data_IF_227240183322
#
_entry.id   IF_227240183322
#
_cell.length_a   1.000
_cell.length_b   1.000
_cell.length_c   1.000
_cell.angle_alpha   90.00
_cell.angle_beta   90.00
_cell.angle_gamma   90.00
#
_symmetry.space_group_name_H-M   'P 1'
#
loop_
_entity.id
_entity.type
_entity.pdbx_description
1 polymer ?
#
# COMPACT_ATOMS: atom_id res chain seq x y z
N UNK A 1 5.11 1.91 -29.22
CA UNK A 1 4.84 0.73 -29.36
C UNK A 1 3.95 0.12 -28.86
N UNK A 2 2.50 0.11 -29.29
CA UNK A 2 1.21 -0.17 -28.82
C UNK A 2 0.96 -2.25 -29.17
N UNK A 3 1.15 -2.87 -28.52
CA UNK A 3 0.24 -3.79 -28.56
C UNK A 3 -1.01 -4.16 -27.41
N UNK A 4 -1.87 -3.85 -28.39
CA UNK A 4 -3.14 -4.43 -27.60
C UNK A 4 -3.52 -5.53 -27.86
N UNK A 5 -4.08 -7.17 -27.46
CA UNK A 5 -4.50 -8.05 -27.45
C UNK A 5 -6.10 -8.23 -26.74
N UNK A 6 -6.93 -7.96 -27.75
CA UNK A 6 -8.20 -9.00 -26.87
C UNK A 6 -8.28 -10.10 -28.12
N UNK A 7 -8.70 -11.22 -27.26
CA UNK A 7 -8.85 -11.92 -27.85
C UNK A 7 -10.57 -12.46 -27.00
N UNK A 8 -11.55 -12.12 -27.85
CA UNK A 8 -12.90 -12.89 -27.75
C UNK A 8 -12.96 -14.63 -28.30
N UNK A 9 -13.38 -15.12 -27.33
CA UNK A 9 -13.70 -16.78 -28.06
C UNK A 9 -14.81 -16.96 -27.89
N UNK A 10 -15.76 -17.67 -28.95
CA UNK A 10 -16.89 -17.93 -28.67
C UNK A 10 -17.52 -19.58 -28.01
N UNK A 11 -18.73 -19.16 -27.46
CA UNK A 11 -19.50 -20.65 -26.74
C UNK A 11 -19.96 -21.19 -27.73
N UNK A 12 -19.83 -22.11 -27.90
CA UNK A 12 -21.11 -23.21 -28.16
C UNK A 12 -20.42 -24.87 -27.82
N UNK A 13 -22.02 -25.38 -27.34
CA UNK A 13 -22.03 -26.70 -27.28
C UNK A 13 -21.80 -27.21 -26.12
N UNK A 14 -22.54 -27.94 -24.98
CA UNK A 14 -23.56 -29.24 -25.92
C UNK A 14 -24.61 -29.32 -24.67
N UNK A 15 -25.62 -30.32 -25.19
CA UNK A 15 -26.98 -30.28 -24.37
C UNK A 15 -27.17 -32.11 -23.95
N UNK A 16 -28.07 -31.95 -22.89
CA UNK A 16 -28.56 -33.09 -22.52
C UNK A 16 -27.94 -34.03 -21.46
N UNK A 17 -29.33 -34.01 -20.18
CA UNK A 17 -29.06 -35.01 -19.56
C UNK A 17 -30.27 -34.87 -18.15
N UNK A 18 -31.40 -35.08 -18.47
CA UNK A 18 -32.37 -34.93 -17.95
C UNK A 18 -32.36 -36.16 -16.38
N UNK A 19 -32.31 -36.29 -15.44
CA UNK A 19 -32.02 -37.81 -14.67
C UNK A 19 -33.62 -37.38 -13.40
N UNK A 20 -34.64 -37.65 -13.74
CA UNK A 20 -35.63 -37.99 -12.33
C UNK A 20 -34.99 -38.66 -11.14
N UNK A 21 -35.45 -37.74 -10.08
CA UNK A 21 -34.38 -38.47 -8.46
C UNK A 21 -35.64 -38.35 -8.09
N UNK A 22 -36.32 -39.35 -7.84
CA UNK A 22 -38.17 -39.68 -6.92
C UNK A 22 -37.40 -39.48 -5.25
N UNK A 23 -38.39 -38.40 -4.37
CA UNK A 23 -38.26 -38.39 -3.50
C UNK A 23 -37.57 -39.64 -2.32
N UNK A 24 -36.09 -39.95 -1.90
CA UNK A 24 -36.02 -40.28 -0.34
C UNK A 24 -35.32 -39.05 0.35
N UNK A 25 -36.04 -39.26 1.43
CA UNK A 25 -35.45 -38.30 2.60
C UNK A 25 -34.13 -38.87 2.83
N UNK A 26 -33.45 -37.53 2.67
CA UNK A 26 -31.42 -38.14 2.70
C UNK A 26 -31.05 -37.21 3.60
N UNK A 27 -30.27 -37.81 4.62
CA UNK A 27 -29.25 -37.00 5.32
C UNK A 27 -28.22 -37.22 4.40
N UNK A 28 -28.23 -36.33 3.09
CA UNK A 28 -26.99 -36.47 2.13
C UNK A 28 -25.41 -35.81 3.23
N UNK A 29 -25.09 -36.31 3.42
CA UNK A 29 -23.63 -36.00 3.43
C UNK A 29 -22.92 -35.14 2.37
N UNK A 30 -22.96 -34.05 2.26
CA UNK A 30 -22.36 -33.45 0.96
C UNK A 30 -21.54 -34.32 0.43
N UNK A 31 -21.44 -35.04 -0.16
CA UNK A 31 -19.87 -36.22 -1.72
C UNK A 31 -18.82 -34.58 -1.17
N UNK A 32 -17.90 -34.50 -0.42
CA UNK A 32 -16.86 -33.36 -1.39
C UNK A 32 -16.41 -33.83 -2.60
N UNK A 33 -16.42 -32.72 -3.47
CA UNK A 33 -16.02 -32.12 -5.07
C UNK A 33 -14.72 -32.44 -4.92
N UNK A 34 -14.14 -33.50 -5.27
CA UNK A 34 -12.85 -32.96 -5.74
C UNK A 34 -12.40 -32.84 -6.69
N UNK A 35 -12.34 -31.94 -7.30
CA UNK A 35 -12.10 -31.56 -8.56
C UNK A 35 -10.87 -31.39 -8.78
N UNK A 36 -10.73 -31.90 -9.97
CA UNK A 36 -9.17 -32.22 -10.72
C UNK A 36 -8.83 -30.89 -11.85
N UNK A 37 -9.62 -29.91 -12.12
CA UNK A 37 -9.49 -28.63 -12.49
C UNK A 37 -8.35 -28.19 -12.29
N UNK A 38 -7.56 -27.92 -13.05
CA UNK A 38 -6.46 -26.77 -12.58
C UNK A 38 -6.78 -25.21 -12.56
N UNK A 39 -6.05 -24.61 -11.27
CA UNK A 39 -6.41 -23.08 -11.71
C UNK A 39 -6.21 -22.37 -12.84
N UNK A 40 -6.90 -21.60 -12.91
CA UNK A 40 -6.33 -20.93 -14.17
C UNK A 40 -5.03 -19.74 -14.24
N UNK A 41 -4.86 -19.50 -15.47
CA UNK A 41 -3.24 -19.41 -15.29
C UNK A 41 -2.93 -17.47 -14.19
N UNK A 42 -4.16 -16.82 -14.48
CA UNK A 42 -4.52 -15.83 -13.35
C UNK A 42 -4.43 -16.00 -12.43
N UNK A 43 -5.23 -17.19 -11.59
CA UNK A 43 -5.23 -17.13 -10.12
C UNK A 43 -3.90 -17.38 -9.81
N UNK A 44 -3.07 -18.81 -10.52
CA UNK A 44 -1.95 -19.29 -10.22
C UNK A 44 -0.86 -18.06 -10.22
N UNK A 45 -0.58 -17.14 -11.06
CA UNK A 45 0.13 -16.13 -10.87
C UNK A 45 0.04 -15.15 -9.57
N UNK A 46 -1.39 -15.05 -9.07
CA UNK A 46 -1.60 -14.42 -7.56
C UNK A 46 -1.20 -15.49 -6.83
N UNK A 47 -1.51 -16.35 -6.62
CA UNK A 47 -1.70 -17.40 -5.60
C UNK A 47 -0.06 -17.79 -5.43
N UNK A 48 1.09 -17.38 -6.17
CA UNK A 48 2.76 -17.39 -6.44
C UNK A 48 2.64 -16.32 -5.43
N UNK A 49 2.43 -15.06 -6.02
CA UNK A 49 2.64 -13.82 -5.45
C UNK A 49 2.15 -14.25 -3.50
N UNK A 50 1.28 -14.71 -3.38
CA UNK A 50 0.46 -14.71 -1.85
C UNK A 50 1.68 -15.90 -1.26
N UNK A 51 1.63 -16.82 -1.99
CA UNK A 51 3.07 -17.99 -1.39
C UNK A 51 4.50 -17.49 -1.33
N UNK A 52 4.60 -16.23 -2.04
CA UNK A 52 6.02 -15.92 -2.16
C UNK A 52 5.96 -14.93 -0.42
N UNK A 53 4.88 -13.81 -0.72
CA UNK A 53 4.47 -13.07 0.72
C UNK A 53 4.82 -13.99 1.93
N UNK A 54 3.99 -15.18 1.89
CA UNK A 54 3.79 -16.13 2.83
C UNK A 54 5.36 -16.85 3.16
N UNK A 55 6.13 -17.35 2.11
CA UNK A 55 7.41 -17.47 2.69
C UNK A 55 8.30 -16.33 3.34
N UNK A 56 8.04 -14.86 3.16
CA UNK A 56 9.01 -14.06 3.49
C UNK A 56 8.46 -13.81 5.67
N UNK A 57 7.22 -13.92 5.08
CA UNK A 57 6.50 -13.32 6.60
C UNK A 57 6.18 -14.67 7.71
N UNK A 58 6.06 -15.45 7.33
CA UNK A 58 5.85 -16.63 7.97
C UNK A 58 3.69 -16.70 8.25
N UNK A 59 3.09 -15.48 7.12
CA UNK A 59 1.84 -15.31 7.75
C UNK A 59 0.62 -15.13 6.24
N UNK A 60 -0.26 -15.68 6.60
CA UNK A 60 -1.46 -15.87 5.12
C UNK A 60 -1.20 -14.79 4.60
N UNK A 61 -1.46 -14.46 3.61
CA UNK A 61 -2.57 -13.23 3.05
C UNK A 61 -4.34 -13.33 3.06
N UNK A 62 -4.76 -12.38 3.77
CA UNK A 62 -6.30 -12.41 4.42
C UNK A 62 -7.11 -11.19 3.53
N UNK A 63 -8.12 -11.65 2.86
CA UNK A 63 -8.18 -10.76 2.05
C UNK A 63 -10.33 -10.93 2.37
N UNK A 64 -10.60 -9.48 2.09
CA UNK A 64 -12.29 -9.64 2.76
C UNK A 64 -12.94 -8.88 1.41
N UNK A 65 -14.01 -9.25 0.81
CA UNK A 65 -15.09 -8.91 -0.17
C UNK A 65 -15.47 -8.01 -0.08
N UNK A 66 -15.74 -7.13 1.03
CA UNK A 66 -16.49 -6.03 1.16
C UNK A 66 -16.24 -5.91 3.05
N UNK A 67 -16.23 -4.83 3.59
CA UNK A 67 -16.67 -4.43 5.22
C UNK A 67 -18.00 -4.56 5.66
N UNK A 68 -18.84 -4.40 4.37
CA UNK A 68 -19.83 -4.20 4.67
C UNK A 68 -21.00 -4.97 5.04
N UNK A 69 -21.39 -5.20 6.37
CA UNK A 69 -21.90 -6.52 7.59
C UNK A 69 -23.22 -7.13 6.68
N UNK A 70 -24.17 -6.14 5.90
CA UNK A 70 -24.78 -7.19 4.65
C UNK A 70 -23.88 -7.93 3.52
N UNK A 71 -22.77 -7.84 3.41
CA UNK A 71 -22.11 -8.25 2.32
C UNK A 71 -21.73 -9.35 2.89
N UNK A 72 -21.27 -9.61 3.81
CA UNK A 72 -20.83 -11.09 4.64
C UNK A 72 -21.36 -11.75 5.01
N UNK A 73 -22.81 -11.23 5.44
CA UNK A 73 -23.95 -12.47 6.06
C UNK A 73 -23.95 -13.30 4.82
N UNK A 74 -24.01 -12.81 3.53
CA UNK A 74 -24.70 -12.94 2.37
C UNK A 74 -23.69 -13.98 1.86
N UNK A 75 -22.20 -14.17 1.55
CA UNK A 75 -21.53 -14.90 1.20
C UNK A 75 -21.19 -16.26 2.10
N UNK A 76 -21.06 -16.70 3.35
CA UNK A 76 -20.50 -17.93 4.50
C UNK A 76 -19.88 -18.25 3.62
N UNK A 77 -18.90 -17.96 2.64
CA UNK A 77 -17.36 -18.90 2.12
C UNK A 77 -16.08 -18.39 2.35
N UNK A 78 -15.64 -19.09 2.20
CA UNK A 78 -13.91 -18.76 2.57
C UNK A 78 -13.40 -19.50 1.85
N UNK A 79 -12.24 -19.10 1.31
CA UNK A 79 -11.17 -19.91 0.11
C UNK A 79 -10.08 -19.90 1.14
N UNK A 80 -9.43 -20.82 1.10
CA UNK A 80 -7.93 -21.65 1.68
C UNK A 80 -7.13 -21.74 0.32
N UNK A 81 -5.88 -21.09 0.58
CA UNK A 81 -4.64 -21.78 0.01
C UNK A 81 -3.87 -22.09 1.04
N UNK A 82 -3.17 -22.98 0.97
CA UNK A 82 -2.82 -24.00 1.68
C UNK A 82 -1.38 -24.58 1.17
N UNK A 83 -0.21 -24.32 1.41
CA UNK A 83 1.06 -24.88 0.81
C UNK A 83 1.50 -26.46 1.16
N UNK A 84 0.57 -26.88 1.02
CA UNK A 84 0.62 -28.80 1.06
C UNK A 84 0.40 -29.48 -0.12
N UNK A 85 1.09 -30.65 -0.33
CA UNK A 85 0.64 -31.73 -1.32
C UNK A 85 -0.67 -32.21 -0.80
N UNK A 86 -1.22 -31.66 -1.85
CA UNK A 86 -2.94 -32.44 -1.89
C UNK A 86 -2.95 -34.04 -1.99
N UNK A 87 -1.89 -35.05 -2.34
CA UNK A 87 -1.91 -36.22 -2.54
C UNK A 87 -1.82 -36.99 -0.44
N UNK A 88 -1.12 -36.31 0.11
CA UNK A 88 -0.84 -36.69 1.17
C UNK A 88 -1.46 -35.26 2.41
N UNK A 89 -2.21 -34.92 2.27
CA UNK A 89 -2.90 -33.82 2.69
C UNK A 89 -3.87 -34.54 3.69
N UNK A 90 -4.73 -34.56 5.23
CA UNK A 90 -5.14 -34.82 5.23
C UNK A 90 -6.18 -33.83 5.87
N UNK A 91 -7.33 -33.18 4.62
CA UNK A 91 -7.72 -31.81 4.92
C UNK A 91 -8.69 -32.19 6.09
N UNK A 92 -9.34 -33.36 6.82
CA UNK A 92 -10.23 -33.60 7.80
C UNK A 92 -9.50 -33.18 8.98
N UNK A 93 -8.70 -33.58 9.41
CA UNK A 93 -7.77 -33.22 10.68
C UNK A 93 -7.05 -31.28 10.72
N UNK A 94 -6.79 -31.33 9.06
CA UNK A 94 -6.93 -29.71 8.66
C UNK A 94 -7.84 -29.13 9.19
N UNK A 95 -9.26 -28.73 9.25
CA UNK A 95 -10.61 -28.43 9.12
C UNK A 95 -10.79 -28.58 10.48
N UNK A 96 -10.36 -29.43 11.11
CA UNK A 96 -10.46 -28.78 12.56
C UNK A 96 -9.67 -27.97 13.19
N UNK A 97 -8.68 -28.28 13.09
CA UNK A 97 -7.56 -27.31 13.56
C UNK A 97 -7.84 -25.65 13.04
N UNK A 98 -8.19 -25.81 12.09
CA UNK A 98 -9.07 -24.22 11.22
C UNK A 98 -10.36 -24.25 12.03
N UNK A 99 -10.98 -24.81 12.08
CA UNK A 99 -12.35 -24.39 13.08
C UNK A 99 -11.78 -24.13 14.85
N UNK A 100 -10.79 -24.91 15.07
CA UNK A 100 -10.59 -24.37 16.56
C UNK A 100 -9.55 -23.16 16.32
N UNK A 101 -9.11 -22.76 15.58
CA UNK A 101 -8.49 -20.98 14.99
C UNK A 101 -9.70 -20.30 15.55
N UNK A 102 -10.70 -20.53 14.77
CA UNK A 102 -11.58 -19.66 14.56
C UNK A 102 -12.88 -19.83 15.23
N UNK A 103 -12.96 -20.49 16.34
CA UNK A 103 -14.06 -21.13 17.33
C UNK A 103 -15.14 -21.05 16.97
N UNK A 104 -15.19 -22.05 15.41
CA UNK A 104 -16.19 -22.85 14.85
C UNK A 104 -16.40 -24.04 15.52
N UNK A 105 -17.48 -24.54 14.70
CA UNK A 105 -17.81 -26.03 15.16
C UNK A 105 -17.62 -26.90 13.88
N UNK A 106 -16.74 -27.86 13.88
CA UNK A 106 -16.61 -28.50 12.52
C UNK A 106 -17.73 -29.22 11.66
N UNK A 107 -19.10 -29.56 12.38
CA UNK A 107 -20.25 -29.58 12.19
C UNK A 107 -20.84 -28.57 11.40
N UNK A 108 -20.22 -27.19 11.44
CA UNK A 108 -20.64 -26.01 10.55
C UNK A 108 -20.03 -25.46 9.79
N UNK A 109 -18.88 -26.39 8.85
CA UNK A 109 -18.94 -26.21 7.54
C UNK A 109 -18.65 -27.20 7.09
N UNK A 110 -19.00 -26.85 5.92
CA UNK A 110 -18.69 -28.07 4.66
C UNK A 110 -17.78 -27.19 4.07
N UNK A 111 -17.94 -28.77 2.82
CA UNK A 111 -16.23 -28.25 1.84
C UNK A 111 -16.77 -28.59 1.03
N UNK A 112 -17.27 -27.54 -0.10
CA UNK A 112 -17.33 -27.12 -1.22
C UNK A 112 -16.99 -27.80 -2.55
N UNK A 113 -15.46 -27.62 -2.70
CA UNK A 113 -14.20 -28.06 -3.57
C UNK A 113 -13.21 -27.90 -2.88
N UNK A 114 -12.35 -28.77 -3.54
CA UNK A 114 -10.93 -28.96 -3.44
C UNK A 114 -10.39 -29.17 -4.51
N UNK A 115 -8.97 -28.50 -5.05
CA UNK A 115 -8.32 -28.20 -6.25
C UNK A 115 -6.94 -28.88 -6.00
N UNK A 116 -6.56 -29.94 -6.88
CA UNK A 116 -5.12 -30.21 -6.73
C UNK A 116 -4.00 -29.05 -7.44
N UNK A 117 -2.97 -29.22 -6.84
CA UNK A 117 -1.37 -28.60 -6.57
C UNK A 117 -1.00 -27.88 -5.12
N UNK A 118 -1.19 -26.65 -5.02
CA UNK A 118 -1.46 -26.64 -3.21
C UNK A 118 -2.54 -26.58 -2.95
N UNK A 119 -3.05 -27.06 -1.83
CA UNK A 119 -4.49 -27.48 -1.19
C UNK A 119 -5.42 -26.57 -1.57
N UNK A 120 -6.22 -25.68 -2.77
CA UNK A 120 -7.35 -24.86 -2.48
C UNK A 120 -8.22 -25.21 -1.74
N UNK A 121 -9.19 -25.03 -0.78
CA UNK A 121 -9.96 -25.66 -0.36
C UNK A 121 -11.42 -24.34 -0.24
N UNK A 122 -12.04 -24.59 -0.83
CA UNK A 122 -13.57 -23.67 -0.81
C UNK A 122 -14.61 -24.43 0.15
N UNK A 123 -14.47 -23.63 1.48
CA UNK A 123 -15.44 -24.17 2.42
C UNK A 123 -16.71 -22.87 2.71
N UNK A 124 -17.71 -23.28 2.71
CA UNK A 124 -18.96 -22.95 3.22
C UNK A 124 -19.94 -22.98 4.65
N UNK A 125 -19.53 -21.96 5.36
CA UNK A 125 -20.12 -21.77 7.32
C UNK A 125 -21.62 -21.69 7.38
N UNK A 126 -22.13 -22.60 7.77
CA UNK A 126 -23.72 -22.84 8.18
C UNK A 126 -24.19 -21.47 8.61
N UNK A 127 -25.30 -21.58 8.46
CA UNK A 127 -26.76 -20.57 8.49
C UNK A 127 -26.40 -19.96 9.81
N UNK A 128 -25.95 -21.00 11.55
CA UNK A 128 -25.72 -20.65 12.49
C UNK A 128 -24.46 -19.84 13.24
N UNK A 129 -23.98 -19.61 12.71
CA UNK A 129 -22.20 -19.20 12.99
C UNK A 129 -22.56 -17.77 12.80
N UNK A 130 -21.79 -17.45 13.93
CA UNK A 130 -21.90 -15.63 13.66
C UNK A 130 -20.80 -15.14 12.84
N UNK A 131 -20.89 -14.41 11.57
CA UNK A 131 -19.80 -14.54 10.83
C UNK A 131 -19.17 -13.09 11.18
N UNK A 132 -19.24 -12.24 12.20
CA UNK A 132 -18.80 -11.16 12.87
C UNK A 132 -17.91 -11.80 13.91
N UNK A 133 -18.20 -12.48 14.74
CA UNK A 133 -17.18 -13.53 15.64
C UNK A 133 -16.09 -14.02 15.04
N UNK A 134 -15.97 -14.60 13.73
CA UNK A 134 -15.39 -15.50 12.60
C UNK A 134 -14.04 -14.36 12.27
N UNK A 135 -15.05 -13.55 11.96
CA UNK A 135 -14.00 -11.91 11.51
C UNK A 135 -12.88 -11.41 12.57
N UNK A 136 -13.55 -11.27 13.66
CA UNK A 136 -13.17 -10.96 14.86
C UNK A 136 -12.46 -11.79 14.93
N UNK A 137 -12.35 -12.78 14.81
CA UNK A 137 -11.27 -14.17 15.74
C UNK A 137 -9.93 -14.15 14.41
N UNK A 138 -10.27 -14.01 12.70
CA UNK A 138 -9.53 -14.28 12.02
C UNK A 138 -8.12 -12.58 12.21
N UNK A 139 -8.95 -11.45 12.24
CA UNK A 139 -8.34 -10.63 11.90
C UNK A 139 -7.32 -10.48 13.35
N UNK A 140 -7.27 -11.62 14.31
CA UNK A 140 -6.24 -11.47 15.23
C UNK A 140 -4.73 -11.67 14.80
N UNK A 141 -3.79 -11.08 15.67
CA UNK A 141 -2.45 -11.29 14.60
C UNK A 141 -2.33 -12.41 15.76
N UNK A 142 -2.42 -13.29 16.61
CA UNK A 142 -2.48 -14.69 16.81
C UNK A 142 -3.02 -15.94 16.34
N UNK A 143 -4.43 -15.45 15.80
CA UNK A 143 -5.03 -16.46 14.52
C UNK A 143 -4.03 -16.23 13.03
N UNK A 144 -3.92 -14.94 12.99
CA UNK A 144 -2.80 -15.03 11.39
C UNK A 144 -1.60 -16.16 11.62
N UNK A 145 -0.88 -15.93 12.82
CA UNK A 145 0.88 -16.46 13.50
C UNK A 145 0.15 -17.95 13.27
N UNK A 146 -0.70 -18.47 14.11
CA UNK A 146 -1.63 -19.96 13.82
C UNK A 146 -1.67 -20.37 12.64
N UNK A 147 -2.68 -19.74 11.64
CA UNK A 147 -2.52 -20.11 10.40
C UNK A 147 -1.36 -20.36 9.48
N UNK A 148 -0.38 -19.29 9.49
CA UNK A 148 0.43 -19.21 9.24
C UNK A 148 1.04 -20.97 9.70
N UNK A 149 1.16 -21.27 10.82
CA UNK A 149 1.71 -22.46 11.45
C UNK A 149 0.72 -23.93 10.38
N UNK A 150 0.47 -23.40 10.32
CA UNK A 150 -0.63 -24.72 9.00
C UNK A 150 -0.50 -24.25 7.65
N UNK A 151 0.88 -23.56 7.39
CA UNK A 151 0.98 -23.20 6.02
C UNK A 151 0.05 -22.88 5.26
N UNK A 152 -0.76 -21.94 5.59
CA UNK A 152 -2.23 -21.43 5.09
C UNK A 152 -1.06 -20.13 4.17
N UNK A 153 -0.97 -19.86 3.15
CA UNK A 153 -0.63 -19.15 2.40
C UNK A 153 -1.71 -17.62 1.70
N UNK A 154 -2.92 -18.23 1.91
CA UNK A 154 -4.22 -17.58 1.62
C UNK A 154 -5.36 -17.81 1.79
N UNK A 155 -6.05 -16.28 2.48
CA UNK A 155 -7.18 -16.66 2.96
C UNK A 155 -8.45 -15.90 2.40
N UNK A 156 -9.15 -15.73 1.75
CA UNK A 156 -10.37 -15.16 1.25
C UNK A 156 -11.80 -15.55 1.79
N UNK A 157 -11.99 -14.39 2.65
CA UNK A 157 -13.73 -14.45 3.05
C UNK A 157 -15.13 -13.46 2.13
N UNK A 158 -15.82 -14.12 1.71
CA UNK A 158 -16.64 -13.20 0.60
C UNK A 158 -16.80 -14.25 -0.40
N UNK A 159 -17.56 -13.07 -1.05
CA UNK A 159 -18.52 -13.81 -2.30
C UNK A 159 -17.27 -14.31 -3.39
N UNK A 160 -16.91 -15.50 -3.81
CA UNK A 160 -15.94 -16.13 -4.55
C UNK A 160 -16.20 -15.60 -6.19
N UNK A 161 -17.50 -15.49 -6.24
CA UNK A 161 -17.23 -14.51 -8.04
C UNK A 161 -17.10 -13.25 -7.92
N UNK A 162 -16.89 -12.35 -6.81
CA UNK A 162 -16.37 -11.30 -6.51
C UNK A 162 -14.73 -11.38 -6.00
N UNK A 163 -14.32 -12.61 -5.73
CA UNK A 163 -13.05 -12.56 -5.60
C UNK A 163 -11.79 -12.29 -6.70
N UNK A 164 -12.62 -12.66 -7.63
CA UNK A 164 -11.61 -11.85 -8.80
C UNK A 164 -11.55 -10.34 -9.01
N UNK A 165 -12.57 -9.70 -8.71
CA UNK A 165 -12.75 -8.11 -8.86
C UNK A 165 -12.14 -7.61 -7.38
N UNK A 166 -12.10 -8.50 -6.37
CA UNK A 166 -11.58 -7.64 -5.40
C UNK A 166 -9.89 -8.27 -5.52
N UNK A 167 -9.10 -9.11 -5.60
CA UNK A 167 -8.04 -9.34 -5.96
C UNK A 167 -7.60 -8.15 -7.07
N UNK A 168 -8.53 -7.99 -8.10
CA UNK A 168 -8.43 -7.13 -8.84
C UNK A 168 -8.00 -5.27 -7.83
N UNK A 169 -8.91 -5.20 -7.34
CA UNK A 169 -9.03 -3.55 -6.88
C UNK A 169 -8.09 -3.29 -5.87
N UNK A 170 -6.99 -4.57 -5.47
CA UNK A 170 -5.38 -4.23 -4.76
C UNK A 170 -4.31 -3.90 -5.52
N UNK A 171 -4.79 -4.29 -6.60
CA UNK A 171 -3.33 -5.06 -7.61
C UNK A 171 -2.88 -4.08 -9.23
N UNK A 172 -3.54 -3.18 -8.66
CA UNK A 172 -3.09 -1.67 -9.75
C UNK A 172 -2.45 -0.51 -9.85
N UNK A 173 -1.56 -0.56 -8.91
CA UNK A 173 -1.03 0.72 -8.57
C UNK A 173 -0.51 1.14 -10.31
N UNK A 174 -1.56 1.24 -10.90
CA UNK A 174 -0.78 1.44 -12.50
C UNK A 174 0.31 2.89 -12.46
N UNK A 175 1.18 3.28 -12.99
CA UNK A 175 2.09 4.45 -13.42
C UNK A 175 1.07 4.66 -14.63
N UNK A 176 1.09 6.14 -14.98
CA UNK A 176 0.92 6.91 -15.40
C UNK A 176 2.03 7.70 -16.43
N UNK A 177 2.49 7.25 -17.44
CA UNK A 177 3.43 7.64 -18.13
C UNK A 177 3.68 9.28 -18.59
N UNK A 178 2.41 9.44 -19.02
CA UNK A 178 1.66 10.94 -19.32
C UNK A 178 2.05 12.18 -18.90
N UNK A 179 1.96 12.03 -17.34
CA UNK A 179 2.38 12.51 -16.25
C UNK A 179 3.24 12.86 -15.56
N UNK A 180 4.61 11.79 -16.25
CA UNK A 180 5.75 11.47 -15.25
C UNK A 180 6.39 13.01 -15.52
N UNK A 181 7.11 13.70 -14.80
CA UNK A 181 7.69 14.64 -14.93
C UNK A 181 9.37 14.91 -14.53
N UNK A 182 10.21 15.76 -14.92
CA UNK A 182 11.71 15.73 -14.05
C UNK A 182 11.29 17.23 -14.07
N UNK A 183 11.52 17.64 -12.15
CA UNK A 183 11.49 19.15 -11.94
C UNK A 183 12.80 19.22 -11.86
N UNK A 184 13.46 20.08 -13.14
CA UNK A 184 14.68 20.51 -13.14
C UNK A 184 14.90 21.68 -13.92
N UNK A 185 15.58 22.41 -13.80
CA UNK A 185 15.85 23.76 -15.06
C UNK A 185 16.02 22.82 -16.61
N UNK A 186 15.43 23.22 -17.38
CA UNK A 186 15.80 22.58 -18.30
C UNK A 186 14.59 21.72 -18.65
N UNK A 187 13.99 21.14 -17.37
CA UNK A 187 12.62 20.43 -17.64
C UNK A 187 11.71 20.90 -17.18
N UNK A 188 10.57 20.41 -16.34
CA UNK A 188 9.38 21.18 -15.57
C UNK A 188 10.26 21.86 -14.79
N UNK A 189 9.98 22.95 -14.65
CA UNK A 189 10.08 24.14 -13.76
C UNK A 189 9.80 25.66 -13.76
N UNK A 190 9.49 26.11 -12.46
CA UNK A 190 8.59 27.36 -12.04
C UNK A 190 9.56 27.77 -10.84
N UNK A 191 9.51 28.95 -10.63
CA UNK A 191 9.91 30.38 -9.68
C UNK A 191 8.56 30.30 -8.70
N UNK A 192 8.86 30.20 -7.59
CA UNK A 192 7.30 30.47 -6.67
C UNK A 192 6.33 29.84 -6.62
N UNK A 193 4.82 30.12 -6.57
CA UNK A 193 3.44 29.25 -6.22
C UNK A 193 3.08 29.13 -8.17
N UNK A 194 3.03 28.19 -8.39
CA UNK A 194 2.31 27.61 -9.78
C UNK A 194 1.15 28.60 -10.18
N UNK A 195 0.79 29.08 -10.89
CA UNK A 195 0.04 30.39 -11.51
C UNK A 195 -0.73 29.52 -12.56
N UNK A 196 -1.14 28.48 -12.12
CA UNK A 196 -2.57 27.74 -13.12
C UNK A 196 -3.16 27.50 -13.48
N UNK A 197 -3.90 28.99 -13.06
CA UNK A 197 -5.29 29.09 -12.58
C UNK A 197 -6.58 27.93 -12.36
N UNK A 198 -5.57 26.35 -12.29
CA UNK A 198 -6.31 25.45 -11.63
C UNK A 198 -6.44 25.85 -10.28
N UNK A 199 -7.58 25.29 -10.00
CA UNK A 199 -8.23 25.11 -8.00
C UNK A 199 -7.65 23.73 -7.36
N UNK A 200 -6.37 23.92 -7.07
CA UNK A 200 -5.59 23.47 -6.07
C UNK A 200 -6.09 23.39 -4.60
N UNK A 201 -7.20 23.56 -4.28
CA UNK A 201 -7.84 23.83 -3.00
C UNK A 201 -7.04 24.72 -2.35
N UNK A 202 -7.08 25.93 -2.43
CA UNK A 202 -6.54 27.37 -1.87
C UNK A 202 -5.14 27.18 -1.57
N UNK A 203 -4.39 26.46 -1.63
CA UNK A 203 -3.06 26.36 -1.36
C UNK A 203 -2.03 26.28 -2.44
N UNK A 204 -0.88 26.78 -2.07
CA UNK A 204 0.01 26.88 -3.21
C UNK A 204 0.67 25.78 -3.47
N UNK A 205 0.88 25.82 -4.73
CA UNK A 205 1.69 24.56 -5.24
C UNK A 205 3.37 25.19 -5.48
N UNK A 206 4.47 24.70 -5.43
CA UNK A 206 5.57 25.00 -5.56
C UNK A 206 6.66 23.89 -6.09
N UNK A 207 6.95 23.67 -7.06
CA UNK A 207 8.05 23.24 -7.93
C UNK A 207 9.10 22.18 -7.15
N UNK A 208 8.83 21.50 -6.73
CA UNK A 208 9.57 20.80 -6.33
C UNK A 208 10.83 20.18 -6.97
N UNK A 209 12.11 20.65 -7.01
CA UNK A 209 12.89 20.91 -8.01
C UNK A 209 13.98 19.79 -7.38
N UNK A 210 14.67 19.34 -7.77
CA UNK A 210 15.57 18.18 -7.80
C UNK A 210 14.50 16.53 -7.68
N UNK A 211 13.75 16.87 -7.94
CA UNK A 211 12.64 14.92 -8.12
C UNK A 211 12.34 15.28 -9.32
N UNK A 212 12.12 13.87 -9.68
CA UNK A 212 11.42 12.96 -10.40
C UNK A 212 9.89 12.21 -9.95
N UNK A 213 8.86 12.96 -10.65
CA UNK A 213 7.79 12.29 -10.27
C UNK A 213 7.26 10.87 -11.60
N UNK A 214 6.90 10.24 -10.78
CA UNK A 214 6.30 9.09 -11.46
C UNK A 214 4.59 9.17 -10.86
N UNK A 215 3.94 9.20 -11.91
CA UNK A 215 2.39 9.88 -11.49
C UNK A 215 1.64 8.23 -11.28
N UNK A 216 0.70 8.44 -10.84
CA UNK A 216 -0.19 7.21 -10.74
C UNK A 216 -1.47 7.37 -11.34
N UNK A 217 -1.99 6.40 -11.90
CA UNK A 217 -3.38 6.20 -12.22
C UNK A 217 -4.16 6.70 -11.32
N UNK A 218 -5.04 7.21 -10.90
CA UNK A 218 -6.34 7.33 -9.66
C UNK A 218 -7.42 7.20 -10.11
N UNK A 219 -8.07 6.35 -9.40
CA UNK A 219 -9.29 6.06 -10.31
C UNK A 219 -10.36 7.19 -10.20
N UNK A 220 -11.25 6.95 -11.77
CA UNK A 220 -11.92 8.20 -11.51
C UNK A 220 -13.28 8.41 -11.20
N UNK A 221 -12.62 9.76 -10.21
CA UNK A 221 -13.88 10.21 -8.98
C UNK A 221 -14.65 11.15 -9.90
N UNK A 222 -14.72 11.04 -10.99
CA UNK A 222 -15.71 12.18 -11.81
C UNK A 222 -14.97 13.43 -12.69
N UNK A 223 -15.85 14.45 -13.21
CA UNK A 223 -15.41 15.16 -14.30
C UNK A 223 -14.28 15.77 -14.33
N UNK A 224 -13.37 15.62 -13.14
CA UNK A 224 -12.15 16.12 -13.07
C UNK A 224 -10.45 15.03 -12.73
N UNK A 225 -11.23 14.01 -12.49
CA UNK A 225 -10.51 12.66 -11.84
C UNK A 225 -9.77 13.38 -10.38
N UNK A 226 -11.09 13.69 -9.83
CA UNK A 226 -10.47 14.24 -8.15
C UNK A 226 -9.64 14.86 -8.23
N UNK A 227 -9.27 16.13 -9.31
CA UNK A 227 -8.00 16.84 -8.49
C UNK A 227 -8.27 18.11 -8.59
N UNK A 228 -9.59 18.56 -9.26
CA UNK A 228 -9.80 20.16 -8.76
C UNK A 228 -10.49 20.26 -7.72
N UNK A 229 -9.90 21.31 -7.02
CA UNK A 229 -10.07 21.38 -5.44
C UNK A 229 -9.26 20.78 -4.61
N UNK A 230 -8.50 20.51 -4.92
CA UNK A 230 -7.75 19.55 -3.91
C UNK A 230 -6.26 19.43 -3.77
N UNK A 231 -5.78 20.47 -2.73
CA UNK A 231 -4.27 20.57 -2.01
C UNK A 231 -3.24 19.66 -2.81
N UNK A 232 -2.20 19.76 -2.84
CA UNK A 232 -1.00 18.59 -3.39
C UNK A 232 -0.14 19.00 -2.19
N UNK A 233 -0.02 17.61 -1.27
CA UNK A 233 0.98 17.68 -0.37
C UNK A 233 2.08 16.19 -0.56
N UNK A 234 2.69 16.02 0.55
CA UNK A 234 3.81 15.13 0.31
C UNK A 234 4.08 14.00 1.70
N UNK A 235 4.13 12.93 1.64
CA UNK A 235 4.16 12.10 2.77
C UNK A 235 5.44 11.38 2.75
N UNK A 236 6.19 11.88 3.39
CA UNK A 236 7.71 10.72 3.55
C UNK A 236 7.12 9.18 4.43
N UNK A 237 7.93 8.38 3.79
CA UNK A 237 7.95 7.01 4.30
C UNK A 237 9.25 6.50 4.20
N UNK A 238 9.12 5.31 4.58
CA UNK A 238 10.01 4.28 4.51
C UNK A 238 9.65 3.08 3.43
N UNK A 239 10.81 2.91 2.47
CA UNK A 239 10.76 2.02 1.22
C UNK A 239 10.31 0.89 1.90
N UNK A 240 10.10 0.13 2.76
CA UNK A 240 9.92 -1.24 3.22
C UNK A 240 7.77 -0.72 3.09
N UNK A 241 7.99 0.72 3.68
CA UNK A 241 6.45 0.86 4.01
C UNK A 241 5.64 1.03 2.55
N UNK A 242 6.55 1.99 1.65
CA UNK A 242 5.50 2.28 0.58
C UNK A 242 4.87 1.90 -0.26
N UNK A 243 5.59 0.29 -0.71
CA UNK A 243 4.45 -0.40 -1.24
C UNK A 243 3.18 -0.88 -0.82
N UNK A 244 3.44 -1.09 0.79
CA UNK A 244 2.16 -1.48 1.49
C UNK A 244 1.21 -0.48 1.70
N UNK A 245 1.59 0.60 1.44
CA UNK A 245 1.24 2.00 1.78
C UNK A 245 0.26 2.52 0.31
N UNK A 246 0.35 1.89 -0.82
CA UNK A 246 0.12 1.96 -2.08
C UNK A 246 -0.55 1.15 -2.59
N UNK A 247 -0.80 -0.41 -1.87
CA UNK A 247 -1.67 -1.06 -2.05
C UNK A 247 -2.96 -0.95 -0.96
N UNK A 248 -2.80 -0.36 0.08
CA UNK A 248 -3.51 -0.96 1.82
C UNK A 248 -3.98 0.48 1.79
N UNK A 249 -3.57 1.31 1.54
CA UNK A 249 -3.70 2.92 2.20
C UNK A 249 -2.99 3.36 3.19
N UNK A 250 -2.93 4.35 3.36
CA UNK A 250 -3.06 4.94 4.65
C UNK A 250 -3.63 4.88 6.06
N UNK A 251 -2.55 4.56 7.15
CA UNK A 251 -3.15 4.97 8.63
C UNK A 251 -2.68 5.55 9.17
N UNK A 252 -3.30 6.09 10.00
CA UNK A 252 -3.09 7.38 11.04
C UNK A 252 -1.77 6.89 11.68
N UNK A 253 -0.89 8.09 12.26
CA UNK A 253 0.09 7.88 12.65
C UNK A 253 0.04 7.66 14.27
N UNK A 254 0.42 6.67 14.75
CA UNK A 254 0.80 5.82 15.87
C UNK A 254 1.28 6.72 16.99
N UNK A 255 2.25 7.75 17.05
CA UNK A 255 3.05 8.73 17.50
C UNK A 255 2.44 10.07 16.46
N UNK A 256 1.66 10.94 17.62
CA UNK A 256 1.26 12.38 16.33
C UNK A 256 1.16 13.11 17.40
N UNK A 257 2.17 14.09 17.57
CA UNK A 257 2.26 15.27 18.06
C UNK A 257 1.85 16.31 17.97
N UNK A 258 0.97 16.37 16.87
CA UNK A 258 -0.22 17.18 16.97
C UNK A 258 -1.38 16.55 16.84
N UNK A 259 -1.87 15.54 17.74
CA UNK A 259 -2.97 14.56 17.52
C UNK A 259 -3.35 13.30 16.36
N UNK A 260 -4.57 12.86 16.50
CA UNK A 260 -4.50 11.62 15.82
C UNK A 260 -4.90 11.74 14.01
N UNK A 261 -4.79 11.67 13.11
CA UNK A 261 -4.40 11.44 11.57
C UNK A 261 -3.74 10.86 10.97
N UNK A 262 -3.85 11.22 9.88
CA UNK A 262 -2.42 11.10 8.69
C UNK A 262 -1.27 12.72 8.17
N UNK A 263 -0.63 12.62 8.77
CA UNK A 263 0.53 13.82 7.91
C UNK A 263 1.14 13.68 7.13
N UNK A 264 0.59 15.36 6.51
CA UNK A 264 1.50 15.33 5.12
C UNK A 264 2.30 16.84 5.90
N UNK A 265 3.15 17.34 4.89
CA UNK A 265 3.29 18.42 4.61
C UNK A 265 3.10 19.40 3.13
N UNK A 266 2.97 20.83 2.77
CA UNK A 266 3.36 21.00 1.65
C UNK A 266 4.62 21.14 0.81
N UNK A 267 5.82 20.92 1.99
CA UNK A 267 7.27 21.04 1.70
C UNK A 267 7.90 19.72 0.91
N UNK A 268 7.57 19.35 0.19
CA UNK A 268 8.70 18.24 -0.25
C UNK A 268 10.18 18.42 0.95
N UNK A 269 10.85 18.98 0.94
CA UNK A 269 11.98 19.19 1.59
C UNK A 269 11.75 18.89 3.22
N UNK A 270 10.93 19.17 3.77
CA UNK A 270 9.92 18.53 4.95
C UNK A 270 10.06 17.31 4.89
N UNK A 271 8.92 16.66 4.20
CA UNK A 271 8.79 15.43 4.02
C UNK A 271 9.86 14.59 3.54
N UNK A 272 10.90 14.94 2.83
CA UNK A 272 12.07 14.35 2.36
C UNK A 272 13.37 14.35 3.79
N UNK A 273 13.03 14.66 4.79
CA UNK A 273 13.83 14.80 6.52
C UNK A 273 13.92 13.35 6.03
N UNK A 274 15.22 12.64 6.72
CA UNK A 274 15.41 11.10 7.06
C UNK A 274 14.49 10.51 7.93
N UNK A 275 14.08 11.19 9.13
CA UNK A 275 12.94 10.72 9.56
C UNK A 275 11.28 10.20 9.36
N UNK A 276 11.11 11.13 8.25
CA UNK A 276 9.87 10.80 7.29
C UNK A 276 10.61 9.55 5.87
N UNK A 277 11.71 10.79 5.38
CA UNK A 277 11.66 9.15 4.20
C UNK A 277 12.86 9.08 4.60
N UNK A 278 12.85 7.70 4.15
CA UNK A 278 14.56 6.73 4.44
C UNK A 278 15.50 6.62 2.88
N UNK A 279 16.63 7.13 3.14
CA UNK A 279 17.52 7.21 2.10
C UNK A 279 17.91 5.63 2.15
N UNK A 280 17.99 5.55 1.00
CA UNK A 280 19.05 4.24 0.19
C UNK A 280 19.81 4.71 -0.33
N UNK A 281 21.10 3.58 -0.18
CA UNK A 281 22.31 3.56 -0.68
C UNK A 281 21.93 2.53 -2.16
N UNK A 282 22.04 2.67 -2.94
CA UNK A 282 21.74 2.11 -4.37
C UNK A 282 23.18 0.75 -4.51
N UNK A 283 22.77 -0.23 -4.81
CA UNK A 283 24.10 -1.52 -4.65
C UNK A 283 24.55 -1.53 -5.93
N UNK A 284 25.97 -1.50 -6.04
CA UNK A 284 26.78 -1.89 -6.52
C UNK A 284 25.94 -2.06 -8.09
N UNK A 285 25.52 -3.62 -7.66
CA UNK A 285 25.20 -4.65 -8.83
C UNK A 285 24.03 -3.91 -9.48
N UNK A 286 23.22 -3.06 -8.45
CA UNK A 286 22.15 -2.20 -9.34
C UNK A 286 21.65 -0.88 -9.87
N UNK A 287 23.56 -0.30 -10.08
CA UNK A 287 23.65 1.13 -10.48
C UNK A 287 23.85 1.24 -11.79
N UNK A 288 23.89 -0.05 -12.29
CA UNK A 288 23.87 0.32 -14.26
C UNK A 288 22.60 -0.36 -14.20
N UNK A 289 21.77 -1.12 -13.92
CA UNK A 289 20.42 -0.90 -14.25
C UNK A 289 19.25 -0.06 -13.58
N UNK A 290 19.95 0.83 -12.93
CA UNK A 290 19.16 1.96 -12.14
C UNK A 290 19.49 3.73 -12.46
N UNK A 291 20.55 3.87 -12.25
CA UNK A 291 21.17 5.15 -12.69
C UNK A 291 22.47 4.88 -13.00
N UNK A 292 22.95 5.22 -13.87
CA UNK A 292 24.44 5.20 -14.25
C UNK A 292 25.45 5.87 -13.61
N UNK A 293 24.73 6.64 -12.39
CA UNK A 293 25.60 8.11 -12.05
C UNK A 293 25.41 7.92 -11.00
N UNK A 294 23.90 7.50 -10.02
CA UNK A 294 23.35 7.68 -8.98
C UNK A 294 23.74 6.42 -7.95
N UNK A 295 24.25 7.04 -6.62
CA UNK A 295 24.65 6.22 -5.51
C UNK A 295 23.11 5.96 -4.57
N UNK A 296 22.37 7.11 -3.89
CA UNK A 296 21.49 7.24 -3.04
C UNK A 296 20.46 7.32 -3.93
N UNK A 297 19.13 6.88 -3.27
CA UNK A 297 17.49 7.11 -3.70
C UNK A 297 16.72 7.52 -2.65
N UNK A 298 15.84 8.13 -2.19
CA UNK A 298 14.84 8.53 -1.74
C UNK A 298 13.17 8.43 -2.20
N UNK A 299 12.31 8.31 -1.44
CA UNK A 299 10.99 8.62 -2.36
C UNK A 299 10.22 9.05 -1.65
N UNK A 300 9.60 10.03 -2.01
CA UNK A 300 8.15 10.22 -0.45
C UNK A 300 6.70 10.33 -1.85
N UNK A 301 5.80 10.03 -1.22
CA UNK A 301 4.41 9.72 -1.85
C UNK A 301 3.69 11.78 -1.72
N UNK A 302 3.34 11.64 -3.17
CA UNK A 302 3.03 12.89 -4.03
C UNK A 302 0.79 12.77 -3.47
N UNK A 303 0.55 13.21 -2.46
CA UNK A 303 -0.70 12.94 -1.99
C UNK A 303 -1.85 14.11 -2.82
N UNK A 304 -2.99 14.07 -2.79
CA UNK A 304 -3.72 14.85 -2.89
C UNK A 304 -4.81 15.14 -1.58
N UNK A 305 -5.00 16.32 -0.85
CA UNK A 305 -5.92 16.25 0.12
C UNK A 305 -7.29 16.99 0.12
N UNK A 306 -8.42 16.72 0.37
CA UNK A 306 -9.66 17.48 0.09
C UNK A 306 -9.48 18.81 1.53
N UNK A 307 -9.63 20.01 0.90
CA UNK A 307 -9.01 21.33 1.90
C UNK A 307 -9.80 21.00 3.33
N UNK A 308 -11.21 20.72 3.22
CA UNK A 308 -12.42 20.47 4.07
C UNK A 308 -11.76 19.21 5.19
N UNK A 309 -11.12 18.36 4.90
CA UNK A 309 -10.06 17.67 5.60
C UNK A 309 -9.21 18.19 6.94
N UNK A 310 -8.53 18.64 6.10
CA UNK A 310 -7.37 19.49 7.10
C UNK A 310 -7.52 19.90 8.36
N UNK A 311 -7.80 19.12 9.37
CA UNK A 311 -8.14 19.53 10.82
C UNK A 311 -7.21 20.10 11.44
N UNK A 312 -5.74 20.18 11.07
CA UNK A 312 -4.42 21.52 11.56
C UNK A 312 -3.70 21.90 10.73
N UNK A 313 -3.31 22.90 11.02
CA UNK A 313 -2.01 23.21 10.57
C UNK A 313 -0.90 23.90 11.26
N UNK A 314 0.02 23.09 11.42
CA UNK A 314 0.95 23.41 12.61
C UNK A 314 2.45 23.38 11.94
N UNK A 315 3.01 23.58 13.17
CA UNK A 315 4.41 24.00 13.12
C UNK A 315 4.92 22.98 13.11
N UNK A 316 6.46 23.04 12.37
CA UNK A 316 7.47 21.96 11.91
C UNK A 316 8.06 20.98 13.89
N UNK A 317 8.09 19.55 14.00
CA UNK A 317 8.48 19.41 14.58
C UNK A 317 9.73 18.35 14.78
N UNK A 318 10.99 19.06 13.73
CA UNK A 318 12.29 19.08 13.98
C UNK A 318 13.27 19.59 14.66
N UNK A 319 13.17 20.68 15.08
CA UNK A 319 13.23 21.77 15.91
C UNK A 319 14.31 22.19 14.81
N UNK A 320 14.43 22.10 13.12
CA UNK A 320 15.20 23.37 12.78
C UNK A 320 15.24 24.70 12.70
N UNK A 321 14.14 25.01 13.36
CA UNK A 321 13.97 26.46 13.71
C UNK A 321 14.17 27.07 14.88
N UNK A 322 15.05 26.41 15.83
CA UNK A 322 15.09 27.00 17.57
C UNK A 322 15.66 27.81 17.27
N UNK A 323 15.60 28.75 18.54
CA UNK A 323 16.36 30.41 18.26
C UNK A 323 17.49 30.79 18.12
N UNK A 324 18.43 29.85 18.76
CA UNK A 324 19.96 29.51 18.54
C UNK A 324 20.55 29.65 16.84
N UNK A 325 19.69 28.94 16.24
CA UNK A 325 20.35 28.78 14.85
C UNK A 325 18.84 28.64 13.56
N UNK A 326 18.30 29.93 13.13
CA UNK A 326 16.90 29.66 12.67
C UNK A 326 17.21 29.91 10.91
N UNK A 327 17.40 27.92 11.00
CA UNK A 327 17.06 27.66 9.27
C UNK A 327 15.80 27.68 8.72
N UNK A 328 16.09 28.18 7.75
CA UNK A 328 14.55 27.83 7.03
C UNK A 328 14.57 26.45 6.34
N UNK A 329 13.59 25.52 6.32
CA UNK A 329 13.73 24.32 5.89
C UNK A 329 13.05 24.42 4.66
N UNK A 330 12.16 25.36 3.96
CA UNK A 330 11.87 25.57 2.70
C UNK A 330 11.08 26.90 2.44
N UNK A 331 12.45 27.94 1.66
CA UNK A 331 12.11 29.04 1.12
C UNK A 331 10.33 29.80 1.13
N UNK A 332 10.10 28.78 0.40
CA UNK A 332 8.24 28.96 0.35
C UNK A 332 7.02 29.05 1.07
N UNK A 333 7.61 28.27 2.05
CA UNK A 333 6.53 27.67 3.23
C UNK A 333 6.85 27.96 4.72
N UNK A 334 5.96 28.39 4.99
CA UNK A 334 6.57 29.01 6.43
C UNK A 334 6.95 27.75 7.60
N UNK A 335 7.38 27.75 8.08
CA UNK A 335 8.37 26.71 9.29
C UNK A 335 6.88 26.48 10.02
N UNK A 336 5.95 27.42 10.15
CA UNK A 336 4.58 27.61 11.50
C UNK A 336 3.51 26.59 10.66
N UNK A 337 3.65 26.54 9.32
CA UNK A 337 2.52 25.97 8.83
C UNK A 337 2.88 24.90 7.55
N UNK A 338 3.80 24.04 8.13
CA UNK A 338 4.63 23.15 7.21
C UNK A 338 4.24 21.84 7.57
N UNK A 339 3.19 21.47 8.75
CA UNK A 339 2.49 20.08 8.69
C UNK A 339 1.40 20.08 9.06
N UNK A 340 0.73 19.54 8.23
CA UNK A 340 -0.81 19.35 7.98
C UNK A 340 -1.52 18.10 8.36
N UNK A 341 -2.15 17.89 9.14
CA UNK A 341 -2.57 16.61 10.19
C UNK A 341 -4.29 16.52 9.56
N UNK A 342 -4.47 15.58 8.26
CA UNK A 342 -6.08 15.09 7.84
C UNK A 342 -6.28 13.75 8.87
N UNK A 343 -7.56 14.46 8.89
CA UNK A 343 -8.51 13.43 9.49
C UNK A 343 -9.21 12.39 8.58
N UNK A 344 -9.08 11.34 9.60
CA UNK A 344 -9.90 10.29 8.65
C UNK A 344 -11.42 9.80 9.16
N UNK A 345 -11.74 10.62 10.07
CA UNK A 345 -12.43 9.97 11.26
C UNK A 345 -14.11 10.10 10.63
N UNK A 346 -14.28 9.94 9.27
CA UNK A 346 -15.50 10.79 8.74
C UNK A 346 -15.97 9.17 7.58
N UNK A 347 -14.83 8.30 7.76
CA UNK A 347 -15.08 7.00 6.76
C UNK A 347 -15.25 5.69 8.11
N UNK A 348 -15.59 5.93 9.41
CA UNK A 348 -15.47 4.94 9.91
C UNK A 348 -14.38 3.65 9.86
N UNK A 349 -13.20 4.52 9.39
CA UNK A 349 -12.75 3.67 8.32
C UNK A 349 -10.77 3.63 9.13
N UNK A 350 -10.39 2.71 9.68
CA UNK A 350 -9.02 2.82 10.14
C UNK A 350 -8.00 3.14 9.19
N UNK A 351 -8.10 3.18 8.08
CA UNK A 351 -7.19 3.43 6.66
C UNK A 351 -8.10 4.04 5.69
N UNK A 352 -7.23 4.65 5.37
CA UNK A 352 -7.55 6.17 3.95
C UNK A 352 -6.69 5.02 2.56
N UNK A 353 -8.01 4.55 2.25
CA UNK A 353 -8.59 4.07 0.59
C UNK A 353 -7.94 5.06 -0.21
N UNK A 354 -7.15 4.70 -1.21
CA UNK A 354 -6.92 5.79 -2.14
C UNK A 354 -7.65 5.55 -3.37
N UNK A 355 -8.53 4.49 -3.68
CA UNK A 355 -9.12 4.29 -4.76
C UNK A 355 -11.39 4.27 -4.40
N UNK A 356 -11.33 4.49 -3.12
CA UNK A 356 -12.11 5.61 -2.90
C UNK A 356 -12.47 6.69 -3.11
N UNK A 357 -13.23 6.87 -4.36
CA UNK A 357 -13.96 8.26 -4.65
C UNK A 357 -14.19 9.22 -3.97
N UNK A 358 -14.58 8.90 -2.75
CA UNK A 358 -15.04 9.53 -1.57
C UNK A 358 -13.82 10.12 -0.66
N UNK A 359 -12.43 9.07 -0.81
CA UNK A 359 -11.47 9.36 0.19
C UNK A 359 -11.05 10.98 -0.26
N UNK A 360 -10.98 11.55 1.69
CA UNK A 360 -9.92 12.45 2.05
C UNK A 360 -9.10 12.66 0.91
N UNK A 361 -7.89 11.83 0.55
CA UNK A 361 -7.19 11.41 0.94
C UNK A 361 -6.47 10.38 -0.48
N UNK A 362 -5.76 11.31 -1.78
CA UNK A 362 -5.53 10.06 -2.52
C UNK A 362 -4.09 10.16 -3.23
N UNK A 363 -3.24 8.97 -3.78
CA UNK A 363 -2.07 8.71 -3.62
C UNK A 363 -1.80 9.08 -5.46
N UNK A 364 -1.55 10.33 -5.49
CA UNK A 364 -1.15 11.09 -7.29
C UNK A 364 0.21 10.52 -7.69
N UNK A 365 1.30 10.36 -7.22
CA UNK A 365 2.29 10.32 -7.45
C UNK A 365 3.19 9.30 -6.38
N UNK A 366 4.20 9.16 -7.23
CA UNK A 366 5.87 8.75 -6.50
C UNK A 366 6.96 10.01 -6.83
N UNK A 367 7.26 10.81 -5.66
CA UNK A 367 8.48 11.61 -5.89
C UNK A 367 9.62 10.88 -5.93
N UNK A 368 10.61 10.89 -6.44
CA UNK A 368 11.96 10.15 -6.55
C UNK A 368 12.96 11.10 -6.50
N UNK A 369 14.03 10.93 -6.00
CA UNK A 369 14.75 11.68 -5.51
C UNK A 369 16.47 10.52 -6.09
N UNK A 370 17.41 10.68 -6.77
CA UNK A 370 18.26 10.23 -7.29
C UNK A 370 19.48 10.83 -7.06
N UNK A 371 20.53 10.55 -6.00
CA UNK A 371 22.18 11.05 -5.87
C UNK A 371 23.25 10.71 -6.14
N UNK A 372 24.45 11.61 -6.35
CA UNK A 372 25.65 10.59 -6.88
C UNK A 372 26.31 10.63 -5.12
N UNK A 373 25.79 11.43 -4.21
CA UNK A 373 26.41 11.63 -2.67
C UNK A 373 25.38 11.33 -2.01
N UNK A 374 25.75 11.27 -1.15
CA UNK A 374 24.64 11.69 0.40
C UNK A 374 23.40 12.81 -0.04
N UNK A 375 22.22 12.45 0.26
CA UNK A 375 21.31 13.78 -0.03
C UNK A 375 21.66 14.65 1.22
N UNK A 376 21.70 14.48 2.24
CA UNK A 376 22.60 15.78 3.04
C UNK A 376 22.93 16.41 2.83
N UNK A 377 23.87 16.28 1.98
CA UNK A 377 24.92 17.41 1.53
C UNK A 377 24.57 17.98 -0.01
N UNK A 378 23.09 17.81 -0.13
CA UNK A 378 21.91 18.75 -0.86
C UNK A 378 21.68 20.45 -0.17
N UNK A 379 22.10 21.42 -1.03
CA UNK A 379 21.82 22.45 -0.51
C UNK A 379 20.59 22.35 0.12
N UNK A 380 18.97 22.05 -0.45
CA UNK A 380 17.80 22.27 0.61
C UNK A 380 17.77 21.36 1.39
N UNK A 381 18.81 20.27 1.59
CA UNK A 381 18.99 19.32 3.16
C UNK A 381 19.62 19.95 4.03
N UNK A 382 20.53 21.41 3.94
CA UNK A 382 21.52 21.97 5.15
C UNK A 382 20.69 21.86 6.57
N UNK A 383 19.62 22.30 6.89
CA UNK A 383 19.04 22.08 7.61
C UNK A 383 18.65 20.99 8.70
N UNK A 384 18.77 19.72 7.60
CA UNK A 384 19.03 18.63 8.52
C UNK A 384 20.09 18.25 9.51
N UNK A 385 21.35 18.83 9.18
CA UNK A 385 21.95 19.40 10.65
C UNK A 385 21.61 19.52 11.74
N UNK A 386 20.86 20.51 11.80
CA UNK A 386 20.06 21.39 12.78
C UNK A 386 19.15 20.88 13.82
N UNK A 387 18.37 20.01 13.04
CA UNK A 387 17.13 19.51 13.22
C UNK A 387 17.35 18.77 14.63
N UNK A 388 16.46 19.05 15.54
CA UNK A 388 17.15 18.07 16.88
C UNK A 388 16.55 16.62 17.27
N UNK A 389 17.08 15.62 16.09
CA UNK A 389 16.65 14.18 16.37
C UNK A 389 18.02 13.62 17.09
N UNK A 390 18.67 13.83 17.74
CA UNK A 390 19.44 12.83 18.55
C UNK A 390 21.06 13.68 19.34
N UNK A 391 21.63 13.59 19.86
CA UNK A 391 22.34 13.99 20.93
C UNK A 391 24.04 14.29 20.32
N UNK A 392 24.36 15.69 20.46
CA UNK A 392 25.58 15.68 19.79
C UNK A 392 26.72 15.24 19.01
N UNK A 393 26.59 13.99 18.41
CA UNK A 393 27.77 13.40 17.60
C UNK A 393 26.59 12.30 16.40
N UNK A 394 25.03 12.87 16.93
CA UNK A 394 24.28 11.00 16.05
C UNK A 394 22.91 11.51 15.74
N UNK A 395 22.37 12.27 14.28
CA UNK A 395 21.05 11.30 14.20
C UNK A 395 20.93 10.67 13.94
N UNK A 396 19.91 10.04 14.96
CA UNK A 396 19.52 8.84 14.34
C UNK A 396 18.73 8.19 13.48
N UNK A 397 18.18 9.41 12.57
CA UNK A 397 17.87 8.83 11.56
C UNK A 397 18.11 8.99 9.98
N UNK A 398 19.47 9.78 10.03
CA UNK A 398 20.60 9.96 8.60
C UNK A 398 20.82 8.50 8.46
N UNK A 399 20.84 7.52 8.82
CA UNK A 399 21.38 6.82 8.73
C UNK A 399 22.99 6.16 8.18
N UNK A 400 23.65 7.30 8.58
CA UNK A 400 24.66 7.78 8.18
C UNK A 400 25.71 8.12 9.17
N UNK A 401 27.13 7.78 9.14
CA UNK A 401 28.06 8.80 10.41
C UNK A 401 28.04 10.31 9.93
N UNK A 402 27.43 11.16 10.31
CA UNK A 402 27.59 12.56 10.54
C UNK A 402 29.09 12.60 10.63
N UNK A 403 30.06 12.11 11.39
CA UNK A 403 31.35 12.86 11.32
C UNK A 403 31.70 12.60 9.93
N UNK A 404 31.65 11.91 8.80
CA UNK A 404 31.99 11.51 8.19
C UNK A 404 31.03 12.41 6.61
N UNK A 405 29.84 12.64 6.87
CA UNK A 405 29.41 13.41 6.20
C UNK A 405 29.47 15.11 6.52
N UNK A 406 30.31 15.47 8.06
CA UNK A 406 30.79 17.04 8.41
C UNK A 406 31.92 16.99 7.39
N UNK A 407 32.80 15.90 7.06
CA UNK A 407 34.70 16.05 6.84
C UNK A 407 33.80 16.13 5.25
N UNK A 408 33.17 15.53 5.03
CA UNK A 408 32.90 15.72 3.02
C UNK A 408 32.37 16.94 2.98
N UNK A 409 31.59 17.45 3.49
CA UNK A 409 31.35 19.03 3.61
C UNK A 409 32.66 19.86 3.50
N UNK A 410 33.21 19.52 4.65
CA UNK A 410 34.60 20.37 4.95
C UNK A 410 35.46 20.35 3.71
N UNK A 411 35.55 18.94 3.06
CA UNK A 411 36.34 18.63 2.02
C UNK A 411 35.88 19.06 0.80
N UNK A 412 34.32 19.59 0.95
CA UNK A 412 34.27 20.60 -0.59
C UNK A 412 33.17 19.09 -1.13
N UNK A 413 32.98 18.41 -0.74
CA UNK A 413 32.03 17.31 -1.36
C UNK A 413 30.66 17.98 -2.07
N UNK A 414 30.19 17.78 -2.98
CA UNK A 414 29.08 18.56 -4.31
C UNK A 414 28.18 16.80 -3.72
N UNK A 415 26.82 17.81 -3.86
CA UNK A 415 25.96 16.25 -4.06
C UNK A 415 24.90 16.76 -5.39
N UNK A 416 25.08 15.85 -6.12
CA UNK A 416 24.08 16.53 -6.88
C UNK A 416 22.88 15.74 -7.38
N UNK A 417 21.56 16.20 -8.01
CA UNK A 417 20.74 15.05 -8.48
C UNK A 417 20.52 14.79 -9.55
N UNK A 418 20.90 13.50 -9.89
CA UNK A 418 20.91 12.68 -11.01
C UNK A 418 19.51 12.61 -12.10
N UNK A 419 19.60 12.82 -13.63
CA UNK A 419 18.26 12.24 -14.07
C UNK A 419 18.61 11.63 -15.35
N UNK A 420 20.00 11.04 -15.50
CA UNK A 420 19.86 9.76 -16.39
C UNK A 420 19.01 8.99 -17.03
#
# INVERSE_FOLDING_TARGET
MRLMFHMKVAATYLNKGMFHISEASACIRNRVLFIDEPISPSEKIYYEACKKYYHMTGKPLIAISSRDDIELASSRRIRLGIDEDYNTFDLEEYLNKFCQILNINRNDVDILKVQSGSVLAEIQIQTRVNLQMVYNNISKPEAEERMGKMKIFFCFFGDLAKMDQNVEFRNNVKLNGDWNRIYYQGHTYWTGALNSHRNRGSKPYYCPVGWRRYSLFMKNTGTDNGRTGRCICYHGTKFEYGLAILLSGLKPASAAEHGPGVYFSPSINYASHPRYSEIKKIPLEYQNSFSQSGKYIQFVLECRVQPSKIISIQKETLRATDVSNPNVIDPNIKDSEIEWVVSIKHDDREIVDFDDPNSAITCSGLMVRVTNNHPSLLSESQWWHTSHLCANNRCCCLNADLTDLKTQKKNGVTCSVVFD
#
